data_IF_825557673227
#
_entry.id   IF_825557673227
#
_cell.length_a   1.000
_cell.length_b   1.000
_cell.length_c   1.000
_cell.angle_alpha   90.00
_cell.angle_beta   90.00
_cell.angle_gamma   90.00
#
_symmetry.space_group_name_H-M   'P 1'
#
loop_
_entity.id
_entity.type
_entity.pdbx_description
1 polymer ?
#
# COMPACT_ATOMS: atom_id res chain seq x y z
N UNK A 1 -7.20 25.74 -6.79
CA UNK A 1 -8.18 25.80 -7.71
C UNK A 1 -9.40 24.73 -8.08
N UNK A 2 -8.70 23.87 -8.77
CA UNK A 2 -9.38 22.65 -8.94
C UNK A 2 -10.22 22.13 -7.90
N UNK A 3 -9.56 21.97 -5.95
CA UNK A 3 -11.04 21.12 -5.21
C UNK A 3 -11.81 22.32 -4.69
N UNK A 4 -11.97 23.72 -5.16
CA UNK A 4 -12.65 24.35 -4.73
C UNK A 4 -13.87 24.49 -5.73
N UNK A 5 -13.15 24.23 -7.18
CA UNK A 5 -14.69 24.15 -8.51
C UNK A 5 -15.37 22.43 -7.89
N UNK A 6 -14.40 21.63 -7.43
CA UNK A 6 -15.26 20.51 -7.41
C UNK A 6 -16.57 20.01 -6.13
N UNK A 7 -15.65 21.30 -5.12
CA UNK A 7 -16.96 21.21 -3.72
C UNK A 7 -18.36 21.89 -4.63
N UNK A 8 -17.85 23.23 -5.51
CA UNK A 8 -18.91 23.78 -5.97
C UNK A 8 -19.79 23.22 -6.57
N UNK A 9 -19.56 22.34 -7.57
CA UNK A 9 -20.15 21.29 -8.49
C UNK A 9 -20.94 20.19 -7.28
N UNK A 10 -20.63 19.87 -6.54
CA UNK A 10 -20.95 18.54 -5.73
C UNK A 10 -21.90 19.37 -4.63
N UNK A 11 -22.11 20.44 -4.50
CA UNK A 11 -23.05 21.17 -3.73
C UNK A 11 -23.78 21.71 -4.73
N UNK A 12 -23.60 21.66 -5.84
CA UNK A 12 -24.50 22.10 -7.03
C UNK A 12 -25.85 20.87 -7.32
N UNK A 13 -24.66 19.59 -7.66
CA UNK A 13 -25.41 19.05 -7.65
C UNK A 13 -26.12 18.32 -6.68
N UNK A 14 -25.99 18.06 -5.23
CA UNK A 14 -26.81 18.55 -4.12
C UNK A 14 -27.80 19.22 -4.24
N UNK A 15 -27.97 20.13 -4.61
CA UNK A 15 -29.14 21.40 -4.55
C UNK A 15 -30.15 20.81 -5.39
N UNK A 16 -29.41 20.48 -6.75
CA UNK A 16 -30.78 19.91 -8.15
C UNK A 16 -30.79 18.53 -7.84
N UNK A 17 -30.42 17.54 -7.32
CA UNK A 17 -31.11 16.23 -6.92
C UNK A 17 -30.67 15.53 -8.09
N UNK A 18 -29.53 15.72 -8.57
CA UNK A 18 -28.81 15.21 -9.97
C UNK A 18 -27.84 14.20 -9.38
N UNK A 19 -28.23 13.12 -9.38
CA UNK A 19 -27.13 12.05 -8.84
C UNK A 19 -26.04 12.22 -9.33
N UNK A 20 -24.80 12.20 -8.84
CA UNK A 20 -23.49 11.79 -9.22
C UNK A 20 -23.47 10.61 -10.40
N UNK A 21 -23.06 10.98 -11.46
CA UNK A 21 -22.60 10.08 -12.35
C UNK A 21 -21.43 9.77 -11.77
N UNK A 22 -21.53 8.44 -12.33
CA UNK A 22 -20.33 7.36 -11.63
C UNK A 22 -19.23 7.64 -11.77
N UNK A 23 -18.48 8.27 -10.91
CA UNK A 23 -17.17 8.91 -11.04
C UNK A 23 -16.10 7.32 -11.09
N UNK A 24 -15.62 7.20 -11.99
CA UNK A 24 -14.76 5.78 -11.68
C UNK A 24 -13.38 5.98 -10.44
N UNK A 25 -13.85 4.47 -9.81
CA UNK A 25 -12.48 4.91 -8.96
C UNK A 25 -11.58 4.76 -9.47
N UNK A 26 -10.25 5.96 -8.98
CA UNK A 26 -9.53 5.88 -9.21
C UNK A 26 -8.52 4.37 -9.12
N UNK A 27 -8.60 3.33 -9.09
CA UNK A 27 -8.22 2.28 -8.65
C UNK A 27 -7.85 1.39 -10.17
N UNK A 28 -8.83 1.56 -10.85
CA UNK A 28 -8.76 0.78 -12.05
C UNK A 28 -7.59 0.92 -12.74
N UNK A 29 -6.70 0.27 -12.76
CA UNK A 29 -5.06 -0.33 -13.95
C UNK A 29 -5.56 -0.50 -15.33
N UNK A 30 -6.53 -1.53 -15.24
CA UNK A 30 -7.00 -1.36 -16.87
C UNK A 30 -7.07 -0.86 -17.66
N UNK A 31 -6.26 -0.78 -18.75
CA UNK A 31 -6.80 -0.04 -19.82
C UNK A 31 -7.80 0.26 -20.42
N UNK A 32 -9.19 -1.20 -20.31
CA UNK A 32 -10.19 -0.94 -20.74
C UNK A 32 -11.40 -0.72 -19.99
N UNK A 33 -10.92 -0.22 -18.56
CA UNK A 33 -11.69 0.40 -17.73
C UNK A 33 -11.58 1.93 -17.88
N UNK A 34 -10.26 2.32 -18.04
CA UNK A 34 -10.28 3.53 -18.42
C UNK A 34 -11.02 3.91 -19.74
N UNK A 35 -10.83 3.21 -20.50
CA UNK A 35 -11.40 3.76 -21.72
C UNK A 35 -12.93 3.97 -22.11
N UNK A 36 -13.68 2.76 -20.99
CA UNK A 36 -14.52 2.96 -20.61
C UNK A 36 -15.34 3.99 -19.73
N UNK A 37 -14.83 4.78 -19.20
CA UNK A 37 -14.76 5.33 -18.37
C UNK A 37 -14.84 6.92 -18.96
N UNK A 38 -13.88 7.25 -20.07
CA UNK A 38 -13.43 8.19 -20.75
C UNK A 38 -14.82 8.20 -22.26
N UNK A 39 -14.90 7.20 -22.40
CA UNK A 39 -15.63 7.15 -23.34
C UNK A 39 -16.81 6.93 -23.05
N UNK A 40 -17.88 6.69 -21.57
CA UNK A 40 -18.71 7.15 -21.05
C UNK A 40 -18.73 8.67 -20.66
N UNK A 41 -18.04 9.33 -20.26
CA UNK A 41 -18.01 10.90 -20.10
C UNK A 41 -17.85 11.45 -20.93
N UNK A 42 -17.19 11.00 -22.25
CA UNK A 42 -17.62 11.89 -23.68
C UNK A 42 -18.83 12.19 -24.31
N UNK A 43 -19.31 11.04 -24.56
CA UNK A 43 -20.99 10.69 -24.45
C UNK A 43 -21.69 11.43 -23.75
N UNK A 44 -21.75 11.21 -22.65
CA UNK A 44 -22.53 12.03 -21.29
C UNK A 44 -22.34 13.36 -21.57
N UNK A 45 -21.19 13.99 -21.46
CA UNK A 45 -20.75 15.74 -21.40
C UNK A 45 -20.55 16.29 -22.45
N UNK A 46 -20.33 15.08 -23.42
CA UNK A 46 -19.98 15.86 -25.08
C UNK A 46 -18.06 16.29 -24.86
N UNK A 47 -17.45 16.20 -25.95
CA UNK A 47 -16.02 16.49 -25.94
C UNK A 47 -15.67 17.14 -27.28
N UNK A 48 -15.59 18.21 -27.15
CA UNK A 48 -15.82 19.34 -28.64
C UNK A 48 -14.20 18.99 -28.88
N UNK A 49 -12.74 18.50 -28.12
CA UNK A 49 -11.68 18.19 -28.90
C UNK A 49 -12.03 17.18 -30.02
N UNK A 50 -12.70 15.97 -29.65
CA UNK A 50 -12.84 14.94 -30.37
C UNK A 50 -13.89 14.87 -31.54
N UNK A 51 -14.95 16.40 -31.08
CA UNK A 51 -15.72 16.18 -31.99
C UNK A 51 -17.18 16.02 -31.77
N UNK A 52 -17.09 15.40 -30.72
CA UNK A 52 -18.51 14.71 -29.24
C UNK A 52 -19.36 15.36 -29.09
N UNK A 53 -20.45 15.65 -29.50
CA UNK A 53 -21.76 16.20 -29.11
C UNK A 53 -22.28 15.57 -27.90
N UNK A 54 -22.99 16.26 -26.44
CA UNK A 54 -23.32 15.55 -25.73
C UNK A 54 -24.87 14.89 -25.85
N UNK A 55 -25.10 14.00 -25.33
CA UNK A 55 -26.20 13.22 -25.36
C UNK A 55 -26.81 13.04 -23.75
N UNK A 56 -27.70 13.88 -23.77
CA UNK A 56 -28.81 14.16 -22.36
C UNK A 56 -29.29 12.83 -22.31
N UNK A 57 -30.00 12.32 -23.27
CA UNK A 57 -30.70 11.08 -22.91
C UNK A 57 -30.04 10.00 -22.54
N UNK A 58 -28.68 9.76 -22.86
CA UNK A 58 -27.86 8.34 -22.03
C UNK A 58 -27.53 8.87 -20.83
N UNK A 59 -27.33 9.92 -20.37
CA UNK A 59 -27.47 10.61 -19.09
C UNK A 59 -28.53 10.77 -18.04
N UNK A 60 -29.71 10.33 -18.44
CA UNK A 60 -31.25 10.21 -18.41
C UNK A 60 -31.09 8.72 -17.90
N UNK A 61 -30.74 8.18 -18.94
CA UNK A 61 -31.05 6.39 -18.58
C UNK A 61 -29.79 6.22 -17.61
N UNK A 62 -28.81 6.74 -17.42
CA UNK A 62 -27.53 6.40 -16.27
C UNK A 62 -27.94 6.43 -14.79
N UNK A 63 -28.70 8.14 -14.78
CA UNK A 63 -29.38 8.65 -13.48
C UNK A 63 -29.95 7.78 -13.04
N UNK A 64 -30.98 6.53 -13.88
CA UNK A 64 -32.09 6.23 -13.46
C UNK A 64 -31.33 4.64 -13.45
N UNK A 65 -30.37 4.27 -13.16
CA UNK A 65 -29.53 3.12 -12.92
C UNK A 65 -29.88 1.84 -14.60
N UNK A 66 -30.54 2.86 -15.78
CA UNK A 66 -31.05 1.68 -16.60
C UNK A 66 -29.97 1.73 -17.80
N UNK A 67 -29.21 3.22 -17.49
CA UNK A 67 -28.46 3.49 -18.66
C UNK A 67 -27.03 2.68 -18.64
N UNK A 68 -26.39 1.56 -17.54
CA UNK A 68 -25.45 0.92 -17.18
C UNK A 68 -25.33 -0.08 -18.14
N UNK A 69 -26.10 -0.99 -18.47
CA UNK A 69 -26.68 -2.22 -19.64
C UNK A 69 -26.16 -1.74 -21.14
N UNK A 70 -27.23 -0.51 -21.32
CA UNK A 70 -27.18 0.08 -22.63
C UNK A 70 -25.76 0.71 -22.90
N UNK A 71 -24.91 1.49 -21.92
CA UNK A 71 -23.86 2.04 -21.91
C UNK A 71 -22.78 0.96 -22.25
N UNK A 72 -22.72 -0.30 -21.56
CA UNK A 72 -22.08 -1.29 -21.79
C UNK A 72 -21.98 -2.40 -22.89
N UNK A 73 -23.40 -1.90 -23.48
CA UNK A 73 -23.80 -2.73 -25.05
C UNK A 73 -23.00 -2.02 -25.85
N UNK A 74 -23.08 -0.77 -25.85
CA UNK A 74 -22.80 0.37 -26.47
C UNK A 74 -21.13 0.17 -26.70
N UNK A 75 -20.40 0.47 -25.81
CA UNK A 75 -19.30 0.23 -25.49
C UNK A 75 -18.39 -1.14 -25.71
N UNK A 76 -19.51 -2.18 -25.41
CA UNK A 76 -18.47 -3.51 -25.99
C UNK A 76 -18.38 -3.21 -27.94
N UNK A 77 -19.84 -2.99 -28.54
CA UNK A 77 -19.47 -2.55 -29.71
C UNK A 77 -18.65 -1.60 -30.42
N UNK A 78 -18.67 -0.56 -29.30
CA UNK A 78 -17.20 0.60 -29.72
C UNK A 78 -15.70 -0.70 -29.78
N UNK A 79 -15.50 -0.83 -28.75
CA UNK A 79 -14.17 -1.63 -28.37
C UNK A 79 -14.25 -2.77 -30.02
N UNK A 80 -15.10 -3.03 -30.20
CA UNK A 80 -14.90 -4.68 -31.28
C UNK A 80 -15.04 -3.49 -32.80
N UNK A 81 -14.48 -2.34 -32.75
CA UNK A 81 -14.47 -1.21 -34.30
C UNK A 81 -13.60 -1.44 -33.92
N UNK A 82 -12.99 -0.87 -35.51
CA UNK A 82 -11.43 -0.70 -35.55
C UNK A 82 -11.10 0.71 -34.50
N UNK A 83 -11.73 1.19 -34.41
CA UNK A 83 -11.58 2.88 -34.18
C UNK A 83 -11.19 2.86 -32.20
N UNK A 84 -12.48 1.67 -31.83
CA UNK A 84 -11.99 1.17 -30.26
C UNK A 84 -10.73 0.29 -29.94
N UNK A 85 -10.22 -0.46 -31.22
CA UNK A 85 -9.09 -1.34 -31.05
C UNK A 85 -8.02 -0.43 -30.98
N UNK A 86 -8.03 0.36 -31.66
CA UNK A 86 -7.06 1.53 -32.02
C UNK A 86 -7.09 2.47 -30.58
N UNK A 87 -8.04 3.11 -30.75
CA UNK A 87 -8.10 3.53 -28.99
C UNK A 87 -7.44 2.78 -28.04
N UNK A 88 -8.01 1.96 -28.02
CA UNK A 88 -7.41 0.80 -26.47
C UNK A 88 -5.81 0.29 -26.53
N UNK A 89 -5.30 0.03 -27.47
CA UNK A 89 -3.98 0.13 -28.07
C UNK A 89 -3.47 1.48 -27.78
N UNK A 90 -3.77 2.41 -28.44
CA UNK A 90 -3.02 3.85 -28.09
C UNK A 90 -2.82 4.31 -26.20
N UNK A 91 -3.86 3.61 -25.59
CA UNK A 91 -3.99 3.65 -24.22
C UNK A 91 -3.14 2.62 -23.69
N UNK A 92 -3.21 1.22 -23.99
CA UNK A 92 -2.40 0.34 -23.66
C UNK A 92 -0.62 0.81 -24.15
N UNK A 93 0.02 1.85 -25.01
CA UNK A 93 0.95 2.02 -25.34
C UNK A 93 1.28 3.14 -24.72
N UNK A 94 -0.01 4.91 -24.40
CA UNK A 94 0.59 5.73 -23.90
C UNK A 94 0.40 5.33 -22.01
N UNK A 95 0.21 4.60 -21.55
CA UNK A 95 -0.06 4.85 -20.32
C UNK A 95 0.64 3.41 -19.38
N UNK A 96 1.56 2.57 -20.07
CA UNK A 96 2.80 2.24 -19.72
C UNK A 96 3.44 3.52 -19.72
N UNK A 97 3.54 3.77 -18.28
CA UNK A 97 4.93 4.29 -17.90
C UNK A 97 5.98 3.63 -18.39
N UNK A 98 7.44 3.51 -19.05
CA UNK A 98 7.73 3.04 -19.37
C UNK A 98 7.68 1.95 -17.65
N UNK A 99 7.92 1.24 -18.03
CA UNK A 99 7.51 0.36 -16.59
C UNK A 99 8.84 -0.38 -16.88
N UNK A 100 9.87 0.52 -16.86
CA UNK A 100 11.55 0.27 -16.72
C UNK A 100 11.25 -0.49 -15.76
N UNK A 101 11.92 -2.10 -15.89
CA UNK A 101 12.61 -3.33 -15.16
C UNK A 101 13.26 -2.63 -14.38
N UNK A 102 13.34 -2.57 -12.95
CA UNK A 102 14.64 -1.76 -12.38
C UNK A 102 15.27 -2.93 -12.60
N UNK A 103 15.58 -4.12 -12.68
CA UNK A 103 16.22 -5.02 -13.04
C UNK A 103 16.66 -4.97 -14.21
N UNK A 104 16.05 -4.12 -15.63
CA UNK A 104 17.27 -4.39 -16.34
C UNK A 104 18.14 -3.51 -16.32
N UNK A 105 18.93 -2.52 -15.36
CA UNK A 105 19.55 -1.68 -15.40
C UNK A 105 20.71 -1.84 -14.39
N UNK A 106 21.75 -2.01 -15.35
CA UNK A 106 23.23 -3.16 -15.33
C UNK A 106 23.96 -1.97 -14.64
N UNK A 107 23.55 -0.40 -13.68
CA UNK A 107 24.78 0.22 -13.15
C UNK A 107 24.69 -0.27 -11.65
N UNK A 108 25.72 0.02 -11.22
CA UNK A 108 26.01 -0.48 -9.59
C UNK A 108 24.63 -0.25 -8.66
N UNK A 109 23.99 -0.38 -8.50
CA UNK A 109 23.06 0.10 -6.91
C UNK A 109 24.00 1.41 -6.16
N UNK A 110 23.30 2.21 -6.05
CA UNK A 110 23.72 3.28 -5.12
C UNK A 110 23.50 3.21 -3.84
N UNK A 111 22.02 3.31 -4.08
CA UNK A 111 21.31 2.93 -2.37
C UNK A 111 20.43 1.59 -2.60
N UNK A 112 20.19 1.53 -1.44
CA UNK A 112 19.01 0.08 -0.84
C UNK A 112 17.85 0.57 0.12
N UNK A 113 16.70 0.34 -0.29
CA UNK A 113 15.81 0.21 0.20
C UNK A 113 15.09 -1.58 0.76
N UNK A 114 15.24 -1.13 1.91
CA UNK A 114 14.72 -2.28 2.73
C UNK A 114 13.50 -2.54 3.45
N UNK A 115 12.36 -3.37 2.98
CA UNK A 115 11.11 -3.62 2.83
C UNK A 115 10.32 -4.81 3.53
N UNK A 116 10.00 -4.67 4.80
CA UNK A 116 9.38 -5.42 5.57
C UNK A 116 8.43 -6.04 4.87
N UNK A 117 7.54 -7.66 4.83
CA UNK A 117 6.62 -8.08 4.42
C UNK A 117 5.74 -8.97 5.22
N UNK A 118 4.71 -8.61 6.46
CA UNK A 118 4.46 -9.17 7.46
C UNK A 118 3.21 -8.48 7.86
N UNK A 119 2.74 -9.09 9.01
CA UNK A 119 1.41 -9.06 9.91
C UNK A 119 2.00 -7.99 10.98
N UNK A 120 0.75 -7.56 11.71
CA UNK A 120 1.07 -6.84 13.08
C UNK A 120 1.58 -7.77 14.12
N UNK A 121 2.34 -7.34 14.97
CA UNK A 121 3.12 -8.34 15.76
C UNK A 121 4.21 -9.67 15.17
N UNK A 122 4.56 -9.44 13.89
CA UNK A 122 5.62 -10.74 13.17
C UNK A 122 7.20 -10.19 13.86
N UNK A 123 7.29 -8.75 14.92
CA UNK A 123 8.77 -8.31 15.21
C UNK A 123 9.25 -7.59 14.08
N UNK A 124 8.82 -7.37 12.50
CA UNK A 124 9.55 -6.72 12.26
C UNK A 124 10.20 -4.58 12.21
N UNK A 125 9.24 -4.22 13.45
CA UNK A 125 10.13 -2.93 13.81
C UNK A 125 11.22 -3.27 15.20
N UNK A 126 11.12 -4.71 15.49
CA UNK A 126 12.40 -4.83 16.28
C UNK A 126 13.50 -4.94 16.16
N UNK A 127 13.52 -5.79 14.62
CA UNK A 127 14.71 -6.21 13.70
C UNK A 127 14.91 -4.84 13.09
N UNK A 128 13.68 -4.24 12.70
CA UNK A 128 14.98 -2.54 12.39
C UNK A 128 15.19 -1.84 12.99
N UNK A 129 14.89 -1.47 14.21
CA UNK A 129 15.71 -0.88 15.02
C UNK A 129 16.99 -1.76 15.53
N UNK A 130 16.92 -2.75 15.56
CA UNK A 130 18.40 -3.34 16.04
C UNK A 130 19.17 -3.04 14.51
N UNK A 131 18.73 -3.32 13.07
CA UNK A 131 19.99 -2.99 11.85
C UNK A 131 19.79 -1.65 12.18
N UNK A 132 18.98 -1.15 12.19
CA UNK A 132 19.80 0.69 12.27
C UNK A 132 20.70 0.81 13.55
N UNK A 133 20.69 -0.01 14.72
CA UNK A 133 21.04 0.25 15.90
C UNK A 133 23.09 -0.24 15.49
N UNK A 134 22.95 -1.15 14.31
CA UNK A 134 23.91 -1.89 13.94
C UNK A 134 24.88 -0.70 13.10
N UNK A 135 24.17 -0.56 11.78
CA UNK A 135 25.01 -0.13 11.01
C UNK A 135 24.16 2.16 10.76
N UNK A 136 23.55 2.68 11.86
CA UNK A 136 23.28 3.85 11.38
C UNK A 136 21.95 4.17 10.20
N UNK A 137 21.61 2.94 9.59
CA UNK A 137 20.55 2.88 8.93
C UNK A 137 19.55 4.27 9.25
N UNK A 138 18.78 4.57 7.94
CA UNK A 138 18.07 5.57 8.47
C UNK A 138 16.36 4.36 8.72
N UNK A 139 15.86 4.95 9.32
CA UNK A 139 15.03 4.02 9.82
C UNK A 139 13.21 5.31 9.98
N UNK A 140 12.67 4.69 8.90
CA UNK A 140 11.16 5.62 9.24
C UNK A 140 10.19 4.49 9.40
N UNK A 141 9.25 4.77 10.12
CA UNK A 141 7.86 3.97 10.13
C UNK A 141 6.84 4.56 10.06
N UNK A 142 5.32 4.04 9.49
CA UNK A 142 4.45 4.20 9.17
C UNK A 142 3.57 4.91 10.44
N UNK A 143 3.98 4.40 11.25
CA UNK A 143 2.98 4.59 12.72
C UNK A 143 3.77 6.28 13.45
N UNK A 144 4.37 6.84 12.59
CA UNK A 144 5.12 7.85 13.04
C UNK A 144 4.33 9.27 12.66
N UNK A 145 3.72 8.91 11.33
CA UNK A 145 3.14 9.65 10.35
C UNK A 145 1.65 10.21 10.92
N UNK A 146 1.44 11.76 10.98
CA UNK A 146 0.59 12.11 12.58
C UNK A 146 -0.75 12.95 11.44
N UNK A 147 -0.39 12.51 9.59
CA UNK A 147 -1.24 13.12 8.97
C UNK A 147 -2.65 12.36 8.96
N UNK A 148 -3.71 12.34 8.71
CA UNK A 148 -5.08 11.75 8.89
C UNK A 148 -4.77 10.57 7.79
N UNK A 149 -4.10 10.76 6.53
CA UNK A 149 -3.60 9.86 5.72
C UNK A 149 -2.15 9.24 5.96
N UNK A 150 -1.78 8.34 6.46
CA UNK A 150 -0.70 7.66 7.06
C UNK A 150 0.06 7.22 6.00
N UNK A 151 -0.61 6.40 4.76
CA UNK A 151 0.44 6.16 3.84
C UNK A 151 0.99 7.12 2.86
N UNK A 152 0.07 7.97 2.37
CA UNK A 152 1.38 8.76 1.42
C UNK A 152 2.24 10.00 2.13
N UNK A 153 1.90 9.98 3.78
CA UNK A 153 2.85 10.85 4.45
C UNK A 153 4.41 9.89 4.41
N UNK A 154 4.03 8.01 4.97
CA UNK A 154 4.88 7.54 4.92
C UNK A 154 5.61 7.42 3.47
N UNK A 155 5.07 7.39 2.49
CA UNK A 155 5.92 7.34 1.14
C UNK A 155 7.06 8.76 0.60
N UNK A 156 6.06 9.51 1.41
CA UNK A 156 6.94 10.74 1.06
C UNK A 156 8.20 10.95 2.24
N UNK A 157 8.10 10.48 3.58
CA UNK A 157 9.19 10.05 4.22
C UNK A 157 9.95 8.93 3.97
N UNK A 158 9.56 8.24 3.25
CA UNK A 158 10.66 7.21 2.09
C UNK A 158 11.97 7.83 1.41
N UNK A 159 10.64 8.24 0.20
CA UNK A 159 11.16 9.00 -0.55
C UNK A 159 12.27 10.31 -0.22
N UNK A 160 11.98 10.80 0.73
CA UNK A 160 13.33 12.05 1.89
C UNK A 160 14.46 10.88 2.22
N UNK A 161 13.79 9.98 2.82
CA UNK A 161 14.99 9.62 3.51
C UNK A 161 15.98 9.10 2.50
N UNK A 162 15.42 8.61 1.01
CA UNK A 162 16.17 7.79 0.03
C UNK A 162 17.35 9.15 -0.59
N UNK A 163 17.11 9.93 -0.80
CA UNK A 163 17.45 11.39 -1.02
C UNK A 163 18.67 11.81 0.04
N UNK A 164 18.73 11.28 1.24
CA UNK A 164 19.49 11.85 2.45
C UNK A 164 20.43 10.62 2.68
N UNK A 165 19.85 9.23 2.84
CA UNK A 165 20.66 8.21 2.97
C UNK A 165 21.01 6.93 2.17
N UNK A 166 22.04 6.16 2.45
CA UNK A 166 22.34 4.85 1.25
C UNK A 166 21.41 3.66 1.51
N UNK A 167 21.18 3.56 2.71
CA UNK A 167 20.29 2.60 3.39
C UNK A 167 19.23 2.71 4.47
N UNK A 168 18.13 2.58 3.86
CA UNK A 168 16.87 3.23 4.54
C UNK A 168 15.95 1.83 4.25
N UNK A 169 15.07 2.03 5.98
CA UNK A 169 14.70 0.39 6.50
C UNK A 169 12.99 1.51 6.65
N UNK A 170 12.06 0.79 5.31
CA UNK A 170 10.52 1.00 5.36
C UNK A 170 9.80 0.81 6.13
N UNK A 171 9.66 0.96 7.21
CA UNK A 171 8.74 0.04 8.37
C UNK A 171 7.43 0.61 7.94
N UNK A 172 6.32 -0.98 7.54
CA UNK A 172 5.07 -0.43 7.19
C UNK A 172 5.17 -2.38 6.90
N UNK A 173 3.97 -2.83 7.54
CA UNK A 173 3.47 -3.80 7.17
C UNK A 173 3.93 -4.24 5.85
N UNK A 174 3.17 -3.94 4.90
CA UNK A 174 3.48 -4.49 3.38
C UNK A 174 2.69 -5.40 2.93
N UNK A 175 1.28 -6.01 3.77
CA UNK A 175 1.07 -7.32 3.61
C UNK A 175 0.17 -7.28 2.07
N UNK A 176 0.06 -5.92 1.48
CA UNK A 176 -1.10 -6.20 0.47
C UNK A 176 0.11 -5.48 -0.90
N UNK A 177 -0.23 -6.27 -2.18
CA UNK A 177 0.96 -6.17 -3.42
C UNK A 177 0.49 -4.27 -3.64
N UNK A 178 -0.69 -3.76 -3.62
CA UNK A 178 -0.95 -2.05 -3.46
C UNK A 178 0.03 -1.29 -2.48
N UNK A 179 1.25 -2.09 -1.46
CA UNK A 179 1.57 -1.08 -0.65
C UNK A 179 3.20 -1.49 -1.30
N UNK A 180 3.41 -3.11 -1.74
CA UNK A 180 4.41 -3.09 -2.80
C UNK A 180 4.59 -1.59 -3.69
N UNK A 181 3.50 -1.96 -4.52
CA UNK A 181 3.91 -1.14 -5.64
C UNK A 181 3.87 -0.04 -5.54
N UNK A 182 3.14 0.74 -4.40
CA UNK A 182 3.41 2.34 -4.02
C UNK A 182 5.08 2.49 -3.57
N UNK A 183 5.50 1.48 -3.28
CA UNK A 183 6.99 1.71 -2.89
C UNK A 183 7.94 1.57 -3.97
N UNK A 184 7.30 0.27 -4.89
CA UNK A 184 8.23 0.51 -6.25
C UNK A 184 8.32 1.48 -7.08
N UNK A 185 6.70 2.43 -7.19
CA UNK A 185 6.75 3.63 -7.41
C UNK A 185 6.95 4.79 -7.16
N UNK A 186 7.79 4.46 -5.85
CA UNK A 186 9.03 5.55 -5.59
C UNK A 186 10.41 5.41 -5.67
N UNK A 187 10.49 4.22 -5.86
CA UNK A 187 11.82 3.79 -6.40
C UNK A 187 12.25 3.96 -7.42
N UNK A 188 11.13 3.95 -8.42
CA UNK A 188 11.07 4.57 -10.10
C UNK A 188 11.22 5.90 -10.20
N UNK A 189 10.57 6.66 -9.74
CA UNK A 189 10.55 8.53 -9.78
C UNK A 189 11.87 8.58 -9.43
N UNK A 190 12.19 8.21 -8.17
CA UNK A 190 13.78 8.95 -7.41
C UNK A 190 15.00 8.48 -8.54
N UNK A 191 14.72 7.24 -8.93
CA UNK A 191 15.82 6.81 -10.18
C UNK A 191 15.48 7.14 -11.56
N UNK A 192 14.66 7.94 -11.49
CA UNK A 192 14.44 8.49 -13.02
C UNK A 192 15.66 9.12 -13.71
N UNK A 193 16.79 8.87 -14.47
CA UNK A 193 17.84 10.03 -14.52
C UNK A 193 17.46 11.52 -15.81
N UNK A 194 15.90 11.53 -15.85
CA UNK A 194 15.49 12.44 -16.69
C UNK A 194 14.88 13.32 -15.16
N UNK A 195 14.78 13.26 -14.08
CA UNK A 195 14.33 13.78 -12.96
C UNK A 195 15.11 14.43 -11.92
N UNK A 196 16.59 14.14 -12.36
CA UNK A 196 17.58 14.53 -11.29
C UNK A 196 17.78 13.04 -10.57
N UNK A 197 18.19 11.76 -10.95
CA UNK A 197 18.59 10.34 -10.32
C UNK A 197 19.09 10.51 -8.93
N UNK A 198 18.70 9.73 -7.88
CA UNK A 198 19.81 9.75 -7.09
C UNK A 198 20.39 8.51 -7.25
N UNK A 199 20.39 7.91 -8.48
CA UNK A 199 21.33 6.58 -8.81
C UNK A 199 19.73 5.64 -8.56
N UNK A 200 20.95 4.30 -8.84
CA UNK A 200 20.37 2.81 -9.13
C UNK A 200 19.44 2.70 -7.49
N UNK A 201 18.48 2.16 -6.94
CA UNK A 201 18.14 1.89 -6.12
C UNK A 201 17.44 -0.01 -5.94
N UNK A 202 18.57 -0.31 -4.59
CA UNK A 202 17.93 -1.86 -4.81
C UNK A 202 16.72 -2.26 -3.46
N UNK A 203 16.10 -3.01 -4.06
CA UNK A 203 15.05 -3.41 -3.32
C UNK A 203 15.70 -4.42 -2.77
N UNK A 204 15.05 -4.55 -1.27
CA UNK A 204 15.02 -6.23 -0.31
C UNK A 204 13.81 -5.95 0.04
N UNK A 205 13.40 -7.14 0.06
CA UNK A 205 12.20 -7.70 0.74
C UNK A 205 12.87 -8.62 2.25
N UNK A 206 12.15 -8.27 3.36
CA UNK A 206 12.27 -9.04 4.60
C UNK A 206 11.08 -9.54 4.44
N UNK A 207 10.16 -10.72 4.44
CA UNK A 207 9.14 -11.65 4.24
C UNK A 207 8.63 -12.41 5.47
N UNK A 208 8.39 -11.69 6.31
CA UNK A 208 7.75 -13.04 7.58
C UNK A 208 6.51 -14.29 6.56
N UNK A 209 7.95 -15.09 7.00
CA UNK A 209 6.83 -16.27 6.16
C UNK A 209 5.47 -16.82 6.71
N UNK A 210 4.24 -16.74 6.76
CA UNK A 210 3.28 -17.43 7.26
C UNK A 210 2.15 -18.29 6.11
N UNK A 211 2.87 -18.88 5.00
CA UNK A 211 2.46 -19.77 4.12
C UNK A 211 2.67 -21.17 4.90
N UNK A 212 1.10 -22.25 4.71
CA UNK A 212 0.88 -22.94 5.57
C UNK A 212 0.50 -22.95 6.79
N UNK A 213 0.50 -21.78 7.68
CA UNK A 213 -0.10 -21.80 8.86
C UNK A 213 -1.32 -21.38 8.96
N UNK A 214 -1.88 -22.08 10.17
CA UNK A 214 -3.68 -21.45 10.64
C UNK A 214 -3.88 -19.69 10.79
N UNK A 215 -5.05 -19.30 10.46
CA UNK A 215 -5.34 -18.10 11.28
C UNK A 215 -4.81 -17.81 12.63
N UNK A 216 -5.25 -19.02 12.41
CA UNK A 216 -5.58 -19.24 14.72
C UNK A 216 -3.62 -19.54 15.51
N UNK A 217 -3.43 -19.68 14.81
CA UNK A 217 -1.52 -19.54 14.90
C UNK A 217 -0.76 -18.94 14.72
N UNK A 218 -1.56 -18.17 13.29
CA UNK A 218 -0.64 -16.81 13.51
C UNK A 218 -1.29 -15.79 14.49
N UNK A 219 -2.30 -15.66 14.82
CA UNK A 219 -3.09 -14.71 15.93
C UNK A 219 -2.82 -15.32 17.22
N UNK A 220 -2.34 -16.25 17.38
CA UNK A 220 -2.07 -16.90 19.14
C UNK A 220 -0.98 -16.32 18.99
N UNK A 221 0.34 -16.27 18.33
CA UNK A 221 1.96 -16.09 18.01
C UNK A 221 1.70 -14.50 18.58
N UNK A 222 1.04 -14.20 17.00
CA UNK A 222 1.37 -12.43 16.99
C UNK A 222 0.33 -11.64 18.23
N UNK A 223 -0.57 -12.11 18.70
CA UNK A 223 -1.03 -11.73 20.01
C UNK A 223 -0.43 -11.58 20.91
N UNK A 224 0.07 -12.68 21.32
CA UNK A 224 0.77 -13.00 22.60
C UNK A 224 1.84 -11.87 22.65
N UNK A 225 2.61 -11.94 21.14
CA UNK A 225 3.74 -10.79 21.28
C UNK A 225 3.47 -9.18 21.30
N UNK A 226 2.56 -8.98 20.98
CA UNK A 226 1.56 -7.50 20.99
C UNK A 226 1.60 -7.42 22.52
N UNK A 227 0.73 -8.39 23.22
CA UNK A 227 0.87 -8.15 24.60
C UNK A 227 1.99 -8.04 25.36
N UNK A 228 3.08 -8.62 25.43
CA UNK A 228 3.92 -8.79 25.76
C UNK A 228 5.20 -7.55 25.59
N UNK A 229 4.70 -6.69 24.53
CA UNK A 229 5.25 -5.67 24.12
C UNK A 229 4.67 -4.52 24.77
N UNK A 230 3.47 -4.60 25.42
CA UNK A 230 2.78 -3.78 26.48
C UNK A 230 2.51 -2.00 25.46
N UNK A 231 2.89 -1.34 26.14
CA UNK A 231 2.48 0.01 25.73
C UNK A 231 3.89 0.69 24.84
N UNK A 232 4.93 0.07 24.84
CA UNK A 232 5.94 0.18 24.01
C UNK A 232 5.26 0.09 22.24
N UNK A 233 4.61 0.77 21.98
CA UNK A 233 4.13 1.14 20.62
C UNK A 233 3.05 2.36 20.14
N UNK A 234 3.16 3.49 19.47
CA UNK A 234 2.32 4.45 18.70
C UNK A 234 1.52 4.36 19.10
N UNK A 235 0.64 3.08 18.49
CA UNK A 235 -1.03 3.46 18.00
C UNK A 235 -1.62 2.15 19.14
N UNK A 236 -1.23 0.48 19.29
CA UNK A 236 -1.84 -0.43 20.01
C UNK A 236 -0.83 -0.84 21.12
N UNK A 237 -1.77 -0.24 22.11
CA UNK A 237 -1.29 -0.06 24.15
C UNK A 237 -2.36 -0.60 24.31
N UNK A 238 -1.77 -1.45 25.92
CA UNK A 238 -2.71 -2.14 26.59
C UNK A 238 -3.71 -1.02 27.06
N UNK A 239 -3.72 0.02 27.29
CA UNK A 239 -4.50 0.90 27.76
C UNK A 239 -5.68 1.38 26.34
N UNK A 240 -5.73 0.66 25.15
CA UNK A 240 -6.24 1.05 24.48
C UNK A 240 -7.50 -0.17 24.82
N UNK A 241 -8.74 0.20 25.13
CA UNK A 241 -10.14 -0.51 25.40
C UNK A 241 -10.23 -1.65 24.47
N UNK A 242 -9.96 -2.61 24.84
CA UNK A 242 -10.77 -3.91 24.66
C UNK A 242 -9.48 -5.23 24.08
N UNK A 243 -9.02 -6.21 24.31
CA UNK A 243 -8.50 -7.59 23.98
C UNK A 243 -9.50 -7.66 22.89
N UNK A 244 -10.39 -7.50 22.56
CA UNK A 244 -10.96 -7.80 22.09
C UNK A 244 -10.98 -6.96 19.89
N UNK A 245 -10.21 -5.46 20.05
CA UNK A 245 -9.60 -4.87 18.85
C UNK A 245 -8.54 -5.15 18.53
N UNK A 246 -7.46 -5.83 19.29
CA UNK A 246 -6.46 -6.44 18.67
C UNK A 246 -6.47 -7.71 17.75
N UNK A 247 -7.68 -8.68 18.39
CA UNK A 247 -7.33 -9.59 18.04
C UNK A 247 -8.69 -9.65 16.69
N UNK A 248 -9.59 -8.53 16.33
CA UNK A 248 -10.41 -7.72 15.42
C UNK A 248 -9.18 -7.13 13.94
N UNK A 249 -8.38 -6.55 14.65
CA UNK A 249 -7.39 -5.40 13.22
C UNK A 249 -6.34 -7.04 13.13
N UNK A 250 -5.74 -7.72 13.91
CA UNK A 250 -4.78 -8.86 13.49
C UNK A 250 -5.55 -9.71 12.49
N UNK A 251 -6.73 -10.13 12.94
CA UNK A 251 -7.56 -10.89 11.91
C UNK A 251 -7.69 -10.60 10.53
N UNK A 252 -7.97 -9.12 10.41
CA UNK A 252 -8.34 -8.13 9.32
C UNK A 252 -7.10 -8.20 8.60
N UNK A 253 -5.83 -8.22 9.43
CA UNK A 253 -4.50 -8.02 8.54
C UNK A 253 -4.31 -9.58 7.85
N UNK A 254 -4.37 -10.42 8.24
CA UNK A 254 -4.59 -11.68 8.51
C UNK A 254 -5.17 -12.30 7.21
N UNK A 255 -6.24 -12.20 7.18
CA UNK A 255 -7.58 -12.43 6.03
C UNK A 255 -7.10 -11.34 4.83
N UNK A 256 -6.17 -10.32 4.87
CA UNK A 256 -6.12 -9.49 3.51
C UNK A 256 -4.56 -9.91 3.53
N UNK A 257 -3.94 -9.79 3.55
CA UNK A 257 -2.42 -10.69 3.15
C UNK A 257 -2.24 -11.60 1.94
N UNK A 258 -1.62 -10.23 1.20
CA UNK A 258 -1.13 -11.14 -0.29
C UNK A 258 0.12 -11.66 -0.12
N UNK A 259 0.11 -13.23 -0.37
CA UNK A 259 1.08 -13.39 -0.93
C UNK A 259 2.23 -12.56 -1.47
N UNK A 260 3.15 -12.85 -0.72
CA UNK A 260 4.77 -11.95 -1.73
C UNK A 260 5.48 -13.17 -2.53
N UNK A 261 4.95 -13.11 -3.39
CA UNK A 261 5.84 -14.06 -4.78
C UNK A 261 7.07 -13.77 -5.06
N UNK A 262 7.61 -13.02 -5.78
CA UNK A 262 8.97 -12.59 -5.86
C UNK A 262 9.31 -13.45 -7.66
N UNK A 263 10.65 -12.90 -7.44
CA UNK A 263 11.10 -13.81 -9.01
C UNK A 263 11.01 -14.95 -9.46
N UNK A 264 10.83 -15.81 -8.61
CA UNK A 264 11.38 -17.32 -8.36
C UNK A 264 9.89 -17.91 -8.74
N UNK A 265 8.91 -17.31 -8.91
CA UNK A 265 7.45 -17.95 -9.63
C UNK A 265 7.67 -18.02 -10.93
N UNK A 266 8.17 -18.90 -11.64
CA UNK A 266 8.34 -19.09 -13.15
C UNK A 266 6.47 -19.09 -13.89
N UNK A 267 5.74 -18.47 -12.73
CA UNK A 267 4.28 -18.09 -14.00
C UNK A 267 4.88 -16.89 -14.31
N UNK A 268 4.27 -16.51 -15.74
CA UNK A 268 4.61 -15.35 -16.58
C UNK A 268 3.99 -13.81 -15.55
N UNK A 269 5.45 -13.26 -15.46
CA UNK A 269 4.66 -11.69 -15.17
C UNK A 269 3.73 -11.63 -15.43
N UNK A 270 3.12 -11.38 -14.57
CA UNK A 270 1.31 -10.89 -14.96
C UNK A 270 1.68 -9.02 -13.64
N UNK A 271 2.62 -8.52 -14.28
CA UNK A 271 3.08 -7.36 -13.75
C UNK A 271 3.14 -6.86 -12.31
N UNK A 272 3.40 -7.91 -11.73
CA UNK A 272 3.11 -7.75 -10.13
C UNK A 272 4.69 -7.08 -9.35
N UNK A 273 4.39 -5.96 -8.92
CA UNK A 273 5.67 -5.29 -8.09
C UNK A 273 6.57 -6.06 -7.41
N UNK A 274 6.33 -7.47 -7.01
CA UNK A 274 7.05 -8.65 -6.41
C UNK A 274 8.22 -9.00 -6.94
N UNK A 275 8.26 -8.72 -8.44
CA UNK A 275 9.22 -9.19 -9.36
C UNK A 275 10.25 -8.48 -9.41
N UNK A 276 9.84 -6.64 -8.39
CA UNK A 276 10.74 -5.74 -8.55
C UNK A 276 11.92 -6.00 -7.65
N UNK A 277 12.06 -6.60 -6.64
CA UNK A 277 12.96 -6.62 -5.02
C UNK A 277 14.24 -8.11 -6.02
N UNK A 278 14.83 -6.87 -5.62
CA UNK A 278 16.24 -7.09 -5.99
C UNK A 278 16.89 -8.69 -5.32
N UNK A 279 16.66 -8.49 -3.97
CA UNK A 279 17.22 -9.46 -2.55
C UNK A 279 15.53 -9.74 -1.92
N UNK A 280 15.54 -11.19 -1.64
CA UNK A 280 14.56 -11.71 -0.58
C UNK A 280 15.32 -12.51 0.21
N UNK A 281 14.76 -12.46 1.48
CA UNK A 281 15.12 -13.07 2.74
C UNK A 281 13.50 -13.59 3.60
N UNK A 282 13.42 -14.91 3.61
CA UNK A 282 12.55 -14.89 4.31
C UNK A 282 12.81 -15.77 5.44
N UNK A 283 11.91 -15.18 6.44
CA UNK A 283 12.11 -15.20 7.90
C UNK A 283 10.56 -16.39 8.32
N UNK A 284 10.95 -17.49 9.44
CA UNK A 284 10.20 -17.95 9.81
C UNK A 284 9.44 -16.76 10.92
N UNK A 285 7.93 -16.56 11.01
CA UNK A 285 7.19 -16.41 12.27
C UNK A 285 7.84 -16.30 13.44
N UNK A 286 7.84 -18.10 13.69
CA UNK A 286 8.43 -18.56 14.96
C UNK A 286 10.01 -18.09 15.71
N UNK A 287 10.47 -18.08 14.26
CA UNK A 287 12.02 -17.31 14.82
C UNK A 287 12.36 -16.99 16.06
N UNK A 288 13.07 -17.23 17.42
CA UNK A 288 13.47 -16.16 17.82
C UNK A 288 14.29 -14.79 17.15
N UNK A 289 13.88 -13.29 17.50
CA UNK A 289 14.72 -12.11 16.80
C UNK A 289 16.15 -12.54 17.18
N UNK A 290 16.95 -13.10 17.35
CA UNK A 290 18.11 -13.63 16.88
C UNK A 290 18.31 -14.28 15.96
N UNK A 291 17.03 -15.49 16.19
CA UNK A 291 17.96 -15.90 14.65
C UNK A 291 17.15 -15.24 13.69
N UNK A 292 16.50 -14.55 13.38
CA UNK A 292 15.68 -13.18 12.15
C UNK A 292 16.77 -13.01 12.03
N UNK A 293 17.42 -12.02 12.90
CA UNK A 293 18.05 -10.90 12.89
C UNK A 293 19.68 -11.56 12.27
N UNK A 294 20.12 -12.52 12.77
CA UNK A 294 21.12 -13.41 12.08
C UNK A 294 21.11 -13.81 10.72
N UNK A 295 20.11 -13.89 10.46
CA UNK A 295 19.72 -14.55 9.15
C UNK A 295 19.48 -13.60 8.24
N UNK A 296 19.04 -12.23 8.81
CA UNK A 296 19.01 -10.80 7.79
C UNK A 296 20.45 -10.55 7.72
N UNK A 297 21.18 -10.34 8.49
CA UNK A 297 22.51 -10.47 8.46
C UNK A 297 23.53 -11.16 7.78
N UNK A 298 23.31 -12.08 7.94
CA UNK A 298 24.32 -13.27 6.60
C UNK A 298 23.69 -13.22 5.06
N UNK A 299 22.49 -12.42 5.10
CA UNK A 299 22.57 -12.34 3.47
C UNK A 299 22.40 -10.68 3.12
N UNK A 300 22.41 -9.76 4.19
CA UNK A 300 22.69 -8.47 3.55
C UNK A 300 23.80 -7.83 3.66
N UNK A 301 24.42 -8.59 4.67
CA UNK A 301 25.98 -7.95 4.84
C UNK A 301 27.01 -8.21 3.62
N UNK A 302 26.77 -9.24 3.01
CA UNK A 302 28.08 -9.34 1.66
C UNK A 302 27.03 -8.75 0.15
N UNK A 303 25.71 -8.66 0.20
CA UNK A 303 25.13 -7.79 -1.26
C UNK A 303 25.46 -6.07 -0.78
N UNK A 304 25.78 -6.07 0.48
CA UNK A 304 26.43 -4.32 0.91
C UNK A 304 27.47 -4.07 0.86
N UNK A 305 28.08 -4.93 0.88
CA UNK A 305 29.75 -4.81 1.03
C UNK A 305 29.86 -4.82 2.79
N UNK A 306 29.07 -5.48 3.59
CA UNK A 306 29.64 -5.10 5.13
C UNK A 306 30.34 -6.31 5.77
N UNK A 307 31.05 -5.87 7.00
CA UNK A 307 31.07 -6.73 7.76
C UNK A 307 30.09 -7.44 9.08
N UNK A 308 30.17 -8.75 8.65
CA UNK A 308 29.13 -9.19 9.99
C UNK A 308 29.77 -9.10 11.02
N UNK A 309 28.73 -8.41 12.07
CA UNK A 309 28.59 -7.73 13.44
C UNK A 309 29.17 -9.47 14.33
N UNK A 310 29.77 -8.99 15.27
CA UNK A 310 30.22 -9.59 16.72
C UNK A 310 28.93 -10.14 17.22
N UNK A 311 28.68 -11.38 17.73
CA UNK A 311 27.82 -11.83 18.60
C UNK A 311 27.33 -11.02 19.95
N UNK A 312 28.23 -10.19 20.23
CA UNK A 312 28.07 -9.24 21.41
C UNK A 312 27.16 -7.94 20.41
N UNK A 313 27.99 -7.80 19.61
CA UNK A 313 26.92 -6.53 18.91
C UNK A 313 25.55 -6.17 18.98
N UNK A 314 25.54 -7.70 18.06
CA UNK A 314 24.07 -8.67 17.65
C UNK A 314 23.33 -8.33 19.04
N UNK A 315 23.70 -8.99 20.12
CA UNK A 315 23.09 -8.89 21.58
C UNK A 315 22.70 -8.11 22.27
N UNK A 316 23.40 -6.60 22.02
CA UNK A 316 23.04 -5.23 22.33
C UNK A 316 22.11 -4.86 21.34
N UNK A 317 22.50 -5.42 20.21
CA UNK A 317 21.31 -4.78 19.01
C UNK A 317 19.50 -5.26 19.50
N UNK A 318 19.60 -6.43 19.99
CA UNK A 318 18.70 -6.97 20.63
C UNK A 318 18.12 -6.14 21.60
N UNK A 319 18.97 -5.65 22.81
CA UNK A 319 18.57 -5.14 24.04
C UNK A 319 17.88 -4.38 23.09
N UNK A 320 18.29 -3.30 22.84
CA UNK A 320 17.57 -1.90 22.03
C UNK A 320 17.08 -1.85 21.75
N UNK A 321 16.44 -3.34 20.53
CA UNK A 321 15.12 -2.82 19.85
C UNK A 321 14.20 -3.58 21.17
N UNK A 322 14.41 -4.56 21.95
CA UNK A 322 13.73 -5.01 22.96
C UNK A 322 13.05 -3.99 24.18
N UNK A 323 14.21 -2.77 24.12
CA UNK A 323 13.72 -1.18 25.27
C UNK A 323 13.39 0.04 23.85
N UNK A 324 13.48 -1.01 22.87
CA UNK A 324 12.99 0.78 21.76
C UNK A 324 11.37 0.96 22.39
N UNK A 325 11.35 2.22 22.62
CA UNK A 325 10.17 3.29 22.84
C UNK A 325 10.14 3.71 21.54
N UNK A 326 8.63 4.23 21.16
CA UNK A 326 8.64 5.48 20.00
C UNK A 326 8.16 6.89 20.32
N UNK A 327 9.22 7.79 19.73
CA UNK A 327 9.06 8.84 20.09
C UNK A 327 7.95 9.67 19.54
N UNK A 328 7.23 9.38 18.71
CA UNK A 328 5.49 9.57 18.38
C UNK A 328 4.25 8.92 19.34
N UNK A 329 3.36 9.57 20.12
CA UNK A 329 2.34 8.61 20.47
C UNK A 329 1.62 9.44 19.93
N UNK A 330 0.81 8.44 18.91
CA UNK A 330 -0.44 8.68 18.74
C UNK A 330 -1.77 8.94 20.05
N UNK A 331 -2.90 9.77 19.96
CA UNK A 331 -3.87 10.31 21.31
C UNK A 331 -4.74 8.48 20.95
N UNK A 332 -5.11 8.42 21.86
CA UNK A 332 -6.07 6.94 22.17
C UNK A 332 -7.04 7.43 21.33
N UNK A 333 -7.44 6.66 20.54
CA UNK A 333 -9.03 6.86 20.06
C UNK A 333 -10.20 7.47 21.19
N UNK A 334 -10.80 8.26 20.90
CA UNK A 334 -11.80 8.43 22.31
C UNK A 334 -12.96 7.34 22.32
N UNK A 335 -12.90 6.64 23.39
CA UNK A 335 -14.23 5.81 23.41
C UNK A 335 -15.71 6.49 23.64
N UNK A 336 -16.13 6.26 22.07
CA UNK A 336 -17.66 6.67 21.76
C UNK A 336 -18.90 6.06 23.18
N UNK A 337 -19.14 7.02 23.76
CA UNK A 337 -20.30 6.66 24.61
C UNK A 337 -21.25 5.66 24.01
N UNK A 338 -21.62 5.27 24.86
CA UNK A 338 -22.68 3.81 24.57
C UNK A 338 -23.85 4.39 24.00
N UNK A 339 -23.95 5.70 24.42
CA UNK A 339 -25.26 7.44 24.17
C UNK A 339 -24.62 7.53 22.28
N UNK A 340 -23.54 7.54 22.32
CA UNK A 340 -23.15 7.92 20.51
C UNK A 340 -23.06 6.44 19.79
N UNK A 341 -22.75 5.74 20.18
CA UNK A 341 -23.20 4.26 19.56
C UNK A 341 -24.81 4.13 18.95
N UNK A 342 -25.31 4.02 20.62
CA UNK A 342 -26.75 4.55 19.85
C UNK A 342 -27.68 5.34 19.34
N UNK A 343 -26.86 6.18 19.12
CA UNK A 343 -27.17 7.83 18.28
C UNK A 343 -26.83 7.36 16.68
N UNK A 344 -25.62 6.78 16.53
CA UNK A 344 -25.20 6.27 15.27
C UNK A 344 -25.96 4.73 14.82
N UNK A 345 -26.34 4.32 15.50
CA UNK A 345 -27.64 3.22 14.92
C UNK A 345 -28.59 3.51 14.57
N UNK A 346 -29.33 4.54 15.42
CA UNK A 346 -30.60 5.19 15.16
C UNK A 346 -30.55 6.30 14.10
N UNK A 347 -29.51 6.32 13.38
CA UNK A 347 -29.59 6.76 12.00
C UNK A 347 -29.33 6.68 10.78
N UNK A 348 -29.34 4.76 10.91
CA UNK A 348 -29.56 3.72 9.89
C UNK A 348 -30.80 3.98 8.78
N UNK A 349 -31.17 4.21 8.03
CA UNK A 349 -32.59 3.86 7.55
C UNK A 349 -32.82 2.40 7.80
N UNK A 350 -34.00 2.28 8.51
CA UNK A 350 -34.70 0.91 8.31
C UNK A 350 -34.51 -0.02 7.54
N UNK A 351 -34.23 0.36 6.32
CA UNK A 351 -34.22 -0.79 4.98
C UNK A 351 -32.71 -2.18 5.16
N UNK A 352 -32.12 -1.66 6.37
CA UNK A 352 -30.61 -2.31 6.49
C UNK A 352 -31.09 -3.51 7.84
N UNK A 353 -32.35 -3.00 8.41
CA UNK A 353 -32.70 -4.65 9.22
C UNK A 353 -33.74 -5.41 8.85
N UNK A 354 -32.82 -6.51 7.18
CA UNK A 354 -33.49 -7.34 7.09
C UNK A 354 -34.44 -8.50 8.18
N UNK A 355 -35.26 -8.63 7.58
CA UNK A 355 -36.15 -9.63 7.97
C UNK A 355 -35.69 -10.97 7.34
#
# INVERSE_FOLDING_TARGET
>A
AQRALRRKKDELDRKTGVAKPWAPTPKSRRPETMLYVEWCYDRIYGNPQQNIAPQPELFAEFSQGRGIISLREAFLAYLASEEGQKALSDKTQSKAPETRDLRSDDRPYDKTLVVPIAVPGSGKTALFVALSYLFGWAHTQSDDVQTKRTGPGFLKNVEKELLAHDVVLADRNNHLIKHRDELVDVVRRISNPQRGSVGRVRLCAIVWDIAGLSHSEIQALCSKRMIDRGDRHQCLRIETPGKFEYDVILTRFIKETQPFRGAQSGEGSLGVSDDQFDEVVRLDIHDPMKVSLKRVLKHLCPVLGLSMPTDERISEAIDVAMHYRPSVRKPLPKLESDQEKQKNLAVLPSSYLGV
#
